data_IF_210150699955
#
_entry.id   IF_210150699955
#
_cell.length_a   1.000
_cell.length_b   1.000
_cell.length_c   1.000
_cell.angle_alpha   90.00
_cell.angle_beta   90.00
_cell.angle_gamma   90.00
#
_symmetry.space_group_name_H-M   'P 1'
#
loop_
_entity.id
_entity.type
_entity.pdbx_description
1 polymer ?
#
# COMPACT_ATOMS: atom_id res chain seq x y z
N UNK A 1 13.54 3.78 -0.01
CA UNK A 1 13.33 2.98 0.56
C UNK A 1 14.32 1.94 1.62
N UNK A 2 14.11 2.07 2.93
CA UNK A 2 14.55 1.24 3.97
C UNK A 2 15.06 -0.42 3.40
N UNK A 3 15.87 -0.99 3.97
CA UNK A 3 16.49 -1.76 3.38
C UNK A 3 15.24 -3.21 3.84
N UNK A 4 14.60 -3.13 5.05
CA UNK A 4 13.55 -3.49 6.04
C UNK A 4 11.90 -4.06 5.33
N UNK A 5 11.86 -2.98 4.15
CA UNK A 5 10.48 -2.35 4.30
C UNK A 5 10.18 -2.86 3.02
N UNK A 6 8.86 -2.81 2.03
CA UNK A 6 8.59 -3.35 1.07
C UNK A 6 7.18 -2.83 0.52
N UNK A 7 7.03 -1.95 -0.54
CA UNK A 7 5.73 -1.09 -0.69
C UNK A 7 4.89 -1.72 -1.87
N UNK A 8 3.41 -1.21 -1.36
CA UNK A 8 2.15 -2.03 -2.12
C UNK A 8 1.36 -0.64 -2.41
N UNK A 9 0.82 -0.86 -3.78
CA UNK A 9 -0.35 0.31 -3.86
C UNK A 9 -1.22 -0.13 -3.88
N UNK A 10 -2.59 0.68 -3.69
CA UNK A 10 -3.68 -0.01 -3.82
C UNK A 10 -4.48 1.00 -5.03
N UNK A 11 -5.33 0.44 -5.55
CA UNK A 11 -6.51 0.96 -6.55
C UNK A 11 -7.89 0.30 -6.38
N UNK A 12 -8.94 1.12 -6.90
CA UNK A 12 -9.96 0.62 -6.93
C UNK A 12 -10.18 -0.64 -8.05
N UNK A 13 -11.16 -1.55 -7.69
CA UNK A 13 -11.03 -2.84 -8.92
C UNK A 13 -11.48 -2.85 -9.54
N UNK A 14 -12.58 -1.90 -10.17
CA UNK A 14 -13.42 -1.80 -11.30
C UNK A 14 -12.06 -1.01 -12.22
N UNK A 15 -11.32 0.29 -11.87
CA UNK A 15 -10.42 0.94 -12.88
C UNK A 15 -9.61 -0.06 -12.79
N UNK A 16 -8.74 -1.08 -12.04
CA UNK A 16 -7.95 -2.21 -12.44
C UNK A 16 -8.75 -3.36 -13.53
N UNK A 17 -10.02 -3.32 -13.54
CA UNK A 17 -10.34 -3.81 -14.94
C UNK A 17 -11.00 -3.90 -15.76
N UNK A 18 -11.21 -2.11 -15.77
CA UNK A 18 -10.96 -1.06 -16.95
C UNK A 18 -9.94 -1.29 -17.71
N UNK A 19 -8.35 -1.09 -17.34
CA UNK A 19 -7.33 -0.67 -17.82
C UNK A 19 -6.24 -2.06 -18.16
N UNK A 20 -6.59 -2.43 -19.64
CA UNK A 20 -5.64 -3.26 -20.08
C UNK A 20 -4.74 -4.04 -19.77
N UNK A 21 -3.32 -2.57 -19.20
CA UNK A 21 -2.38 -2.99 -18.73
C UNK A 21 -1.84 -1.55 -17.90
N UNK A 22 -1.34 -1.82 -16.45
CA UNK A 22 -0.68 -0.86 -15.83
C UNK A 22 0.85 -0.51 -16.53
N UNK A 23 1.19 0.99 -15.98
CA UNK A 23 2.48 1.04 -17.08
C UNK A 23 3.37 2.00 -15.52
N UNK A 24 4.59 1.54 -15.57
CA UNK A 24 5.84 2.75 -15.10
C UNK A 24 5.70 3.72 -16.28
N UNK A 25 6.41 5.11 -15.36
CA UNK A 25 6.55 6.04 -15.95
C UNK A 25 8.46 5.71 -16.32
N UNK A 26 8.58 7.07 -17.18
CA UNK A 26 9.88 6.81 -18.00
C UNK A 26 10.86 6.45 -16.82
N UNK A 27 10.89 6.64 -15.22
CA UNK A 27 11.86 6.99 -14.20
C UNK A 27 11.76 5.66 -13.74
N UNK A 28 10.71 4.34 -14.39
CA UNK A 28 10.29 3.01 -13.84
C UNK A 28 9.16 3.24 -12.43
N UNK A 29 8.40 4.68 -11.98
CA UNK A 29 7.73 4.86 -11.27
C UNK A 29 6.31 4.82 -11.66
N UNK A 30 5.41 4.21 -10.71
CA UNK A 30 3.81 4.12 -10.91
C UNK A 30 3.30 5.06 -10.29
N UNK A 31 2.93 5.91 -11.41
CA UNK A 31 1.87 6.61 -11.04
C UNK A 31 0.27 6.40 -10.64
N UNK A 32 -0.28 6.21 -9.83
CA UNK A 32 -1.83 5.60 -9.50
C UNK A 32 -2.43 6.53 -9.49
N UNK A 33 -2.75 7.90 -9.53
CA UNK A 33 -3.81 8.84 -10.07
C UNK A 33 -4.73 8.49 -10.55
N UNK A 34 -4.00 8.22 -11.83
CA UNK A 34 -5.11 7.93 -12.64
C UNK A 34 -6.03 6.79 -13.25
N UNK A 35 -5.95 6.21 -11.92
CA UNK A 35 -6.93 5.16 -11.12
C UNK A 35 -8.04 5.63 -9.58
N UNK A 36 -7.83 6.73 -9.72
CA UNK A 36 -7.95 7.14 -8.59
C UNK A 36 -9.68 8.41 -8.44
N UNK A 37 -10.10 8.80 -10.15
CA UNK A 37 -10.80 9.30 -10.57
C UNK A 37 -11.95 9.79 -10.10
N UNK A 38 -12.76 8.58 -9.43
CA UNK A 38 -14.03 8.96 -8.69
C UNK A 38 -13.81 9.61 -7.43
N UNK A 39 -15.08 10.13 -7.15
CA UNK A 39 -15.37 10.42 -5.66
C UNK A 39 -15.25 9.54 -4.39
N UNK A 40 -14.35 8.49 -4.68
CA UNK A 40 -14.23 7.48 -3.46
C UNK A 40 -14.25 8.41 -1.89
N UNK A 41 -14.85 8.78 -1.13
CA UNK A 41 -14.39 9.30 0.28
C UNK A 41 -13.51 8.91 0.95
N UNK A 42 -12.43 9.58 1.35
CA UNK A 42 -11.38 9.09 2.25
C UNK A 42 -11.83 8.03 3.51
N UNK A 43 -12.87 8.68 4.01
CA UNK A 43 -13.37 8.04 5.15
C UNK A 43 -13.46 6.52 5.38
N UNK A 44 -13.47 6.08 3.80
CA UNK A 44 -13.02 4.29 3.77
C UNK A 44 -12.00 3.83 4.14
N UNK A 45 -11.42 4.64 4.47
CA UNK A 45 -10.08 4.19 5.02
C UNK A 45 -10.16 4.69 6.74
N UNK A 46 -10.95 4.93 7.68
CA UNK A 46 -10.99 5.55 8.72
C UNK A 46 -10.77 4.40 9.96
N UNK A 47 -11.32 3.42 9.40
CA UNK A 47 -10.88 1.83 10.54
C UNK A 47 -9.46 1.22 10.41
N UNK A 48 -8.61 1.65 9.65
CA UNK A 48 -7.22 1.80 10.04
C UNK A 48 -6.90 2.16 11.59
N UNK A 49 -7.61 3.69 11.76
CA UNK A 49 -7.41 4.30 13.16
C UNK A 49 -7.05 3.08 14.27
N UNK A 50 -7.94 1.92 14.56
CA UNK A 50 -7.69 0.93 15.23
C UNK A 50 -6.61 0.49 15.11
N UNK A 51 -6.30 0.34 14.01
CA UNK A 51 -4.83 -0.92 14.52
C UNK A 51 -3.79 -0.04 13.80
N UNK A 52 -3.65 1.14 12.94
CA UNK A 52 -2.70 2.19 12.80
C UNK A 52 -2.54 3.36 12.75
N UNK A 53 -2.03 4.06 13.96
CA UNK A 53 -2.08 5.49 14.24
C UNK A 53 -2.16 6.43 13.59
N UNK A 54 -3.02 7.26 13.49
CA UNK A 54 -2.98 8.08 12.32
C UNK A 54 -1.46 9.43 13.23
N UNK A 55 -1.06 9.73 11.82
CA UNK A 55 -0.02 10.57 12.50
C UNK A 55 0.14 11.67 11.49
N UNK A 56 0.99 12.75 12.46
CA UNK A 56 0.99 14.37 11.22
C UNK A 56 1.98 13.87 10.03
N UNK A 57 1.62 13.90 8.87
CA UNK A 57 2.69 13.72 7.52
C UNK A 57 3.14 15.21 7.59
N UNK A 58 4.50 14.99 6.59
CA UNK A 58 5.17 15.47 6.28
C UNK A 58 4.23 16.88 5.18
N UNK A 59 3.27 16.37 4.70
CA UNK A 59 2.41 17.50 3.84
C UNK A 59 0.89 17.43 4.13
N UNK A 60 0.50 18.38 4.56
CA UNK A 60 -1.58 18.87 4.91
C UNK A 60 -2.00 17.57 3.45
N UNK A 61 -1.67 17.68 2.46
CA UNK A 61 -2.85 16.69 1.54
C UNK A 61 -1.98 15.62 1.94
N UNK A 62 -1.76 14.70 2.84
CA UNK A 62 -1.36 13.57 3.05
C UNK A 62 -1.81 12.93 4.69
N UNK A 63 -2.73 12.25 4.42
CA UNK A 63 -3.64 11.13 5.47
C UNK A 63 -2.39 10.07 5.60
N UNK A 64 -1.61 10.15 7.05
CA UNK A 64 -0.59 8.65 6.79
C UNK A 64 -1.53 8.69 8.43
N UNK A 65 -0.86 7.11 8.16
CA UNK A 65 -1.08 6.30 9.40
C UNK A 65 0.18 5.35 9.36
N UNK A 66 0.49 5.28 10.85
CA UNK A 66 1.79 4.91 11.16
C UNK A 66 3.03 5.90 10.67
N UNK A 67 4.19 5.00 10.99
CA UNK A 67 5.05 5.68 11.21
C UNK A 67 6.35 5.42 10.19
N UNK A 68 7.23 6.38 9.34
CA UNK A 68 8.17 5.77 8.01
C UNK A 68 9.05 4.63 8.82
N UNK A 69 9.50 5.17 9.88
CA UNK A 69 10.74 3.59 10.46
C UNK A 69 9.68 2.41 10.18
N UNK A 70 8.10 2.29 10.73
CA UNK A 70 7.53 1.08 10.59
C UNK A 70 6.53 0.77 9.49
N UNK A 71 5.25 0.51 10.00
CA UNK A 71 4.28 -0.11 8.68
C UNK A 71 3.64 1.22 8.58
N UNK A 72 3.41 1.53 7.27
CA UNK A 72 2.82 2.76 6.99
C UNK A 72 1.52 2.65 6.06
N UNK A 73 0.94 3.81 6.10
CA UNK A 73 -0.37 3.48 5.17
C UNK A 73 -0.53 5.07 4.94
N UNK A 74 -0.16 5.64 3.41
CA UNK A 74 -0.66 6.45 2.91
C UNK A 74 -1.59 6.80 1.90
N UNK A 75 -2.49 8.16 1.75
CA UNK A 75 -3.31 8.47 1.25
C UNK A 75 -2.86 9.80 0.75
N UNK A 76 -2.81 10.27 -0.34
CA UNK A 76 -2.65 11.25 -0.96
C UNK A 76 -3.54 11.89 -1.15
N UNK A 77 -4.05 13.08 -0.81
CA UNK A 77 -5.87 14.39 -1.29
C UNK A 77 -5.28 15.01 -1.85
N UNK A 78 -5.95 15.79 -2.84
CA UNK A 78 -5.46 16.71 -4.00
C UNK A 78 -6.99 17.04 -4.58
N UNK A 79 -7.24 18.57 -4.09
CA UNK A 79 -8.49 19.22 -3.96
C UNK A 79 -10.29 18.06 -3.66
N UNK A 80 -9.08 17.29 -2.68
CA UNK A 80 -10.73 16.64 -1.64
C UNK A 80 -11.00 15.39 -2.19
N UNK A 81 -9.79 15.14 -3.35
CA UNK A 81 -10.15 13.76 -4.02
C UNK A 81 -9.00 12.77 -3.67
N UNK A 82 -8.85 11.33 -3.97
CA UNK A 82 -8.33 10.78 -3.38
C UNK A 82 -6.88 10.65 -4.80
N UNK A 83 -5.51 10.94 -4.55
CA UNK A 83 -4.93 10.55 -5.91
C UNK A 83 -4.53 9.25 -5.53
N UNK A 84 -3.48 8.99 -4.78
CA UNK A 84 -2.85 7.68 -4.77
C UNK A 84 -2.91 7.71 -2.82
N UNK A 85 -3.13 5.46 -3.29
CA UNK A 85 -3.39 5.06 -1.70
C UNK A 85 -2.07 4.05 -1.89
N UNK A 86 -1.51 3.77 -0.87
CA UNK A 86 -0.46 3.23 -0.76
C UNK A 86 -0.10 2.54 0.56
N UNK A 87 0.84 1.71 0.88
CA UNK A 87 1.29 0.67 2.11
C UNK A 87 2.89 0.38 2.10
N UNK A 88 3.44 0.84 3.03
CA UNK A 88 4.61 -0.48 3.49
C UNK A 88 4.65 -0.93 4.89
N UNK A 89 5.31 -1.94 4.26
CA UNK A 89 4.79 -2.53 5.62
C UNK A 89 6.81 -3.30 5.96
N UNK A 90 6.57 -3.05 7.65
CA UNK A 90 8.62 -3.16 8.14
C UNK A 90 8.16 -4.83 8.02
N UNK A 91 8.93 -5.24 7.59
CA UNK A 91 8.75 -6.85 7.44
C UNK A 91 9.55 -7.68 8.98
N UNK A 92 10.64 -6.36 9.55
CA UNK A 92 11.26 -7.20 10.95
C UNK A 92 10.17 -6.36 12.49
N UNK A 93 9.08 -6.15 11.83
CA UNK A 93 8.19 -5.87 13.10
C UNK A 93 7.24 -6.53 12.92
N UNK A 94 5.98 -6.48 13.97
CA UNK A 94 4.65 -7.32 13.73
C UNK A 94 3.56 -6.43 12.85
N UNK A 95 4.17 -6.81 11.62
CA UNK A 95 3.27 -6.54 10.48
C UNK A 95 1.96 -7.38 9.98
N UNK A 96 1.70 -8.44 10.70
CA UNK A 96 0.94 -9.64 9.99
C UNK A 96 -0.51 -9.08 10.76
N UNK A 97 -0.71 -8.47 11.43
CA UNK A 97 -1.92 -7.37 11.88
C UNK A 97 -2.41 -6.07 10.89
N UNK A 98 -1.60 -5.53 10.55
CA UNK A 98 -1.70 -4.60 9.76
C UNK A 98 -2.42 -5.09 8.57
N UNK A 99 -1.00 -5.97 7.93
CA UNK A 99 -1.60 -6.61 6.67
C UNK A 99 -2.89 -7.27 6.36
N UNK A 100 -3.49 -8.24 7.38
CA UNK A 100 -5.04 -8.69 7.37
C UNK A 100 -5.88 -7.81 7.38
N UNK A 101 -5.77 -6.36 8.01
CA UNK A 101 -6.48 -5.44 7.89
C UNK A 101 -6.78 -4.23 7.06
N UNK A 102 -6.01 -4.21 6.13
CA UNK A 102 -5.41 -3.77 4.87
C UNK A 102 -6.21 -5.03 3.79
N UNK A 103 -5.71 -5.89 3.95
CA UNK A 103 -6.89 -7.01 2.94
C UNK A 103 -8.04 -6.87 2.91
N UNK A 104 -8.89 -6.75 4.62
CA UNK A 104 -10.24 -6.69 4.85
C UNK A 104 -10.58 -5.65 4.14
N UNK A 105 -9.88 -4.31 4.42
CA UNK A 105 -10.23 -2.67 3.90
C UNK A 105 -10.07 -3.09 2.77
N UNK A 106 -9.60 -3.54 2.05
CA UNK A 106 -9.39 -3.74 0.88
C UNK A 106 -10.98 -4.63 -0.13
N UNK A 107 -11.16 -5.93 0.67
CA UNK A 107 -12.15 -6.71 0.18
C UNK A 107 -13.64 -5.87 0.63
N UNK A 108 -13.60 -4.99 1.67
CA UNK A 108 -15.03 -4.95 1.91
C UNK A 108 -14.98 -3.59 0.50
N UNK A 109 -14.10 -2.67 0.31
CA UNK A 109 -14.15 -1.19 -0.72
C UNK A 109 -14.28 -1.69 -1.80
N UNK A 110 -14.10 -3.22 -1.94
CA UNK A 110 -13.89 -3.58 -3.74
C UNK A 110 -12.37 -2.74 -4.25
N UNK A 111 -11.25 -2.42 -3.18
CA UNK A 111 -9.97 -2.72 -4.13
C UNK A 111 -9.01 -3.78 -4.29
N UNK A 112 -8.34 -3.26 -5.17
CA UNK A 112 -7.08 -4.14 -5.27
C UNK A 112 -5.76 -4.01 -4.66
N UNK A 113 -4.67 -4.85 -4.36
CA UNK A 113 -3.48 -4.68 -3.66
C UNK A 113 -2.21 -4.98 -5.03
N UNK A 114 -1.51 -4.13 -5.49
CA UNK A 114 -0.33 -4.43 -6.61
C UNK A 114 0.59 -4.42 -5.46
N UNK A 115 1.83 -5.15 -5.91
CA UNK A 115 3.33 -4.79 -6.12
C UNK A 115 4.02 -3.78 -6.64
N UNK A 116 5.31 -3.06 -6.24
CA UNK A 116 5.64 -2.08 -7.12
C UNK A 116 6.19 -2.72 -8.27
N UNK A 117 6.15 -4.04 -8.80
CA UNK A 117 6.20 -4.49 -10.28
C UNK A 117 5.14 -4.55 -10.94
N UNK A 118 3.60 -4.03 -10.23
CA UNK A 118 2.36 -3.86 -10.59
C UNK A 118 1.95 -5.47 -11.07
N UNK A 119 2.31 -6.72 -10.02
CA UNK A 119 1.35 -7.86 -10.02
C UNK A 119 0.49 -7.61 -9.63
N UNK A 120 -0.71 -7.74 -9.67
CA UNK A 120 -1.87 -7.94 -8.53
C UNK A 120 -1.49 -8.78 -7.63
N UNK A 121 -2.38 -8.67 -6.35
CA UNK A 121 -1.89 -9.73 -4.91
C UNK A 121 -3.37 -10.58 -4.63
N UNK A 122 -3.07 -11.55 -5.16
CA UNK A 122 -4.66 -12.48 -3.89
C UNK A 122 -4.92 -11.76 -2.91
N UNK A 123 -5.95 -10.93 -2.42
CA UNK A 123 -6.50 -10.35 -1.05
C UNK A 123 -6.61 -11.80 -0.63
N UNK A 124 -5.09 -12.27 0.03
CA UNK A 124 -5.24 -13.27 0.70
C UNK A 124 -3.96 -12.55 1.72
N UNK A 125 -3.97 -12.87 3.18
CA UNK A 125 -2.82 -12.89 4.18
C UNK A 125 -1.87 -14.04 3.60
N UNK A 126 -2.28 -15.03 3.23
CA UNK A 126 -0.71 -16.49 3.49
C UNK A 126 0.08 -15.89 2.41
N UNK A 127 -0.46 -15.83 1.23
CA UNK A 127 0.13 -15.67 0.04
C UNK A 127 0.62 -14.23 -0.46
N UNK A 128 0.11 -12.85 0.34
CA UNK A 128 0.84 -11.36 0.17
C UNK A 128 2.14 -12.13 1.19
N UNK A 129 1.57 -12.19 2.37
CA UNK A 129 2.84 -13.00 3.25
C UNK A 129 3.73 -13.64 2.80
N UNK A 130 3.78 -14.52 2.13
CA UNK A 130 4.75 -15.18 1.26
C UNK A 130 5.43 -14.73 0.59
N UNK A 131 4.82 -13.35 -0.40
CA UNK A 131 5.61 -12.63 -1.22
C UNK A 131 6.45 -11.87 -0.52
N UNK A 132 6.15 -11.37 0.70
CA UNK A 132 7.22 -10.32 1.47
C UNK A 132 8.34 -11.31 1.72
N UNK A 133 8.00 -12.57 2.54
CA UNK A 133 8.82 -13.67 2.94
C UNK A 133 9.82 -13.97 1.91
N UNK A 134 9.79 -13.72 0.61
CA UNK A 134 10.28 -14.38 -0.29
C UNK A 134 10.97 -12.85 -1.44
N UNK A 135 10.57 -12.07 -0.61
CA UNK A 135 10.91 -10.73 -1.54
C UNK A 135 12.57 -10.51 -1.21
N UNK A 136 13.34 -10.25 -2.28
CA UNK A 136 14.87 -9.53 -2.65
C UNK A 136 14.80 -8.74 -1.14
N UNK A 137 14.44 -7.34 -1.16
CA UNK A 137 14.41 -7.11 0.93
C UNK A 137 14.99 -8.40 1.58
N UNK A 138 13.74 -8.77 1.62
CA UNK A 138 14.25 -9.91 3.19
C UNK A 138 15.21 -10.69 2.80
N UNK A 139 15.56 -11.48 1.68
CA UNK A 139 17.01 -11.86 1.47
C UNK A 139 18.28 -11.06 1.44
N UNK A 140 18.73 -9.79 1.14
CA UNK A 140 19.53 -8.95 1.26
C UNK A 140 19.57 -8.48 3.01
N UNK A 141 18.26 -7.78 3.50
CA UNK A 141 18.30 -8.14 4.97
C UNK A 141 18.99 -8.94 5.79
N UNK A 142 18.39 -10.50 5.04
CA UNK A 142 19.16 -11.70 5.73
C UNK A 142 20.48 -11.79 6.07
N UNK A 143 20.84 -11.28 4.33
CA UNK A 143 22.69 -11.35 4.12
C UNK A 143 23.67 -10.63 4.40
N UNK A 144 22.91 -9.20 5.25
CA UNK A 144 23.56 -7.80 6.30
C UNK A 144 23.37 -8.12 7.35
N UNK A 145 23.12 -9.18 7.72
CA UNK A 145 23.37 -9.40 9.00
C UNK A 145 23.68 -10.90 10.01
N UNK A 146 24.32 -11.10 8.54
CA UNK A 146 25.69 -12.18 8.86
C UNK A 146 27.01 -11.71 8.37
#
# INVERSE_FOLDING_TARGET
>A
MALWQISFFIIPKDEFESHIQLYKNEDGLFDNTDYWKENVDPLIFKSLDVFLPKVKSWSDNIIQYGTLDSNVFEIRIEDNLIESVSFRINFTSDYEGVLREIIRLCIINSLVILTADLKLMPLNFEIINTYVQQSPQVFKYNSFLN
#
